data_IF_183738476598
#
_entry.id   IF_183738476598
#
_cell.length_a   1.000
_cell.length_b   1.000
_cell.length_c   1.000
_cell.angle_alpha   90.00
_cell.angle_beta   90.00
_cell.angle_gamma   90.00
#
_symmetry.space_group_name_H-M   'P 1'
#
loop_
_entity.id
_entity.type
_entity.pdbx_description
1 polymer ?
#
# COMPACT_ATOMS: atom_id res chain seq x y z
N UNK A 1 7.97 0.05 16.58
CA UNK A 1 7.28 0.19 14.93
C UNK A 1 8.20 1.00 13.62
N UNK A 2 9.09 0.24 13.78
CA UNK A 2 9.89 0.70 12.43
C UNK A 2 9.32 0.50 10.81
N UNK A 3 8.54 2.24 10.37
CA UNK A 3 7.81 2.84 9.54
C UNK A 3 8.75 3.11 8.39
N UNK A 4 9.31 2.20 7.24
CA UNK A 4 9.66 2.69 6.19
C UNK A 4 9.55 2.72 4.93
N UNK A 5 10.13 4.14 4.07
CA UNK A 5 9.30 4.73 3.41
C UNK A 5 9.90 4.13 1.50
N UNK A 6 8.69 4.17 1.02
CA UNK A 6 8.67 3.91 -0.09
C UNK A 6 8.84 4.57 -1.31
N UNK A 7 9.96 5.08 -2.09
CA UNK A 7 9.47 6.23 -3.04
C UNK A 7 9.00 6.28 -4.78
N UNK A 8 8.15 6.89 -4.67
CA UNK A 8 7.10 6.86 -5.97
C UNK A 8 7.68 7.94 -7.07
N UNK A 9 8.03 7.54 -8.09
CA UNK A 9 8.71 8.86 -9.38
C UNK A 9 7.23 8.46 -10.54
N UNK A 10 6.38 9.53 -10.20
CA UNK A 10 5.36 10.00 -11.20
C UNK A 10 4.42 10.31 -10.38
N UNK A 11 3.65 11.74 -10.47
CA UNK A 11 2.55 12.13 -10.06
C UNK A 11 1.90 12.53 -8.28
N UNK A 12 1.87 13.47 -7.21
CA UNK A 12 1.76 13.23 -6.28
C UNK A 12 2.21 12.35 -5.27
N UNK A 13 3.60 12.16 -5.20
CA UNK A 13 4.19 11.69 -4.06
C UNK A 13 3.33 11.89 -2.51
N UNK A 14 2.87 10.84 -2.42
CA UNK A 14 2.24 10.06 -0.94
C UNK A 14 3.07 9.20 -0.68
N UNK A 15 4.30 9.22 -0.13
CA UNK A 15 5.06 8.49 0.63
C UNK A 15 4.67 7.07 1.14
N UNK A 16 4.73 5.96 0.92
CA UNK A 16 4.02 4.87 1.13
C UNK A 16 4.90 4.08 2.36
N UNK A 17 4.52 3.69 3.24
CA UNK A 17 4.81 2.86 4.56
C UNK A 17 4.96 1.23 3.98
N UNK A 18 5.80 0.79 3.81
CA UNK A 18 6.50 -0.53 3.91
C UNK A 18 6.31 -1.40 5.16
N UNK A 19 5.05 -2.48 5.76
CA UNK A 19 4.84 -2.89 6.66
C UNK A 19 4.18 -4.11 6.95
N UNK A 20 5.31 -4.69 7.16
CA UNK A 20 5.43 -6.56 7.31
C UNK A 20 4.33 -7.23 8.69
N UNK A 21 3.75 -6.39 9.17
CA UNK A 21 2.81 -6.54 9.91
C UNK A 21 1.03 -6.01 9.24
N UNK A 22 0.96 -5.29 8.14
CA UNK A 22 -0.19 -5.10 7.39
C UNK A 22 -0.62 -5.99 6.59
N UNK A 23 -1.63 -6.20 6.61
CA UNK A 23 -2.12 -7.11 5.92
C UNK A 23 -3.23 -7.22 4.77
N UNK A 24 -3.16 -5.96 4.49
CA UNK A 24 -3.63 -4.72 3.32
C UNK A 24 -2.86 -4.14 2.86
N UNK A 25 -3.08 -3.33 1.58
CA UNK A 25 -2.27 -2.55 0.59
C UNK A 25 -3.04 -1.04 1.19
N UNK A 26 -2.97 -0.02 1.51
CA UNK A 26 -3.99 1.28 2.05
C UNK A 26 -3.34 2.19 0.58
N UNK A 27 -4.33 2.63 0.12
CA UNK A 27 -4.11 4.38 -0.44
C UNK A 27 -5.00 5.33 0.45
N UNK A 28 -4.78 6.61 0.29
CA UNK A 28 -5.89 7.54 0.81
C UNK A 28 -6.09 7.97 -0.22
N UNK A 29 -5.43 7.93 -1.74
CA UNK A 29 -5.85 8.45 -3.11
C UNK A 29 -7.07 6.95 -4.05
N UNK A 30 -7.62 7.92 -4.35
CA UNK A 30 -8.22 6.60 -5.39
C UNK A 30 -7.71 7.09 -6.72
N UNK A 31 -7.22 8.57 -6.78
CA UNK A 31 -6.21 8.52 -8.30
C UNK A 31 -5.27 7.81 -8.76
N UNK A 32 -4.36 6.63 -7.48
CA UNK A 32 -3.53 5.87 -6.92
C UNK A 32 -4.30 4.54 -7.83
N UNK A 33 -5.56 4.18 -7.90
CA UNK A 33 -6.10 2.41 -8.56
C UNK A 33 -6.00 3.04 -9.74
N UNK A 34 -5.81 1.83 -10.23
CA UNK A 34 -6.23 1.59 -11.47
C UNK A 34 -7.15 -0.09 -11.35
N UNK A 35 -8.33 0.13 -12.02
CA UNK A 35 -9.27 -0.52 -12.12
C UNK A 35 -9.85 -0.45 -11.01
N UNK A 36 -10.65 0.14 -10.33
CA UNK A 36 -11.25 0.06 -9.16
C UNK A 36 -12.88 0.05 -9.08
N UNK A 37 -13.59 -0.03 -8.16
CA UNK A 37 -15.02 -0.42 -7.76
C UNK A 37 -15.30 0.04 -6.43
N UNK A 38 -16.57 0.61 -6.21
CA UNK A 38 -16.87 1.02 -4.61
C UNK A 38 -16.85 -0.49 -3.56
N UNK A 39 -15.80 -0.30 -2.39
CA UNK A 39 -15.94 -1.36 -1.76
C UNK A 39 -17.39 -1.59 -0.86
N UNK A 40 -17.88 -2.52 -1.02
CA UNK A 40 -19.30 -2.62 -0.90
C UNK A 40 -19.10 -3.68 0.68
N UNK A 41 -18.05 -3.95 0.93
CA UNK A 41 -17.59 -4.61 2.28
C UNK A 41 -17.52 -4.03 4.04
N UNK A 42 -17.91 -4.38 4.60
CA UNK A 42 -17.79 -4.07 5.60
C UNK A 42 -16.52 -3.46 6.85
N UNK A 43 -15.60 -3.50 6.04
CA UNK A 43 -14.04 -3.25 6.69
C UNK A 43 -13.74 -2.28 7.36
N UNK A 44 -13.20 -2.21 8.07
CA UNK A 44 -12.68 -0.99 9.12
C UNK A 44 -11.35 -0.95 9.18
N UNK A 45 -10.52 0.34 8.49
CA UNK A 45 -8.99 0.23 9.39
C UNK A 45 -9.04 0.60 9.95
N UNK A 46 -8.55 -0.05 11.42
CA UNK A 46 -8.35 0.33 12.67
C UNK A 46 -7.00 1.29 12.73
N UNK A 47 -6.28 2.62 13.33
CA UNK A 47 -5.56 3.12 13.67
C UNK A 47 -4.97 3.35 15.06
N UNK A 48 -3.49 3.64 15.07
CA UNK A 48 -3.33 3.38 16.34
C UNK A 48 -3.66 4.37 17.49
N UNK A 49 -4.66 5.06 17.24
CA UNK A 49 -5.95 6.36 18.34
C UNK A 49 -6.89 4.69 18.76
N UNK A 50 -7.06 3.96 17.26
CA UNK A 50 -8.35 3.06 18.12
C UNK A 50 -8.97 3.27 17.26
N UNK A 51 -9.28 5.10 16.34
CA UNK A 51 -10.31 5.27 15.32
C UNK A 51 -10.71 4.31 14.37
N UNK A 52 -11.35 3.55 13.94
CA UNK A 52 -11.89 3.23 12.37
C UNK A 52 -12.20 4.19 11.74
N UNK A 53 -11.41 3.96 10.22
CA UNK A 53 -11.53 4.16 9.20
C UNK A 53 -12.34 3.30 7.96
N UNK A 54 -13.08 4.08 7.54
CA UNK A 54 -13.66 3.62 6.17
C UNK A 54 -13.37 3.48 4.63
N UNK A 55 -12.95 2.23 4.43
CA UNK A 55 -12.98 1.92 3.33
C UNK A 55 -14.01 2.35 1.93
N UNK A 56 -13.34 3.44 0.78
CA UNK A 56 -14.67 3.49 -0.09
C UNK A 56 -14.39 2.74 -1.17
N UNK A 57 -13.60 2.49 -1.38
CA UNK A 57 -13.19 1.94 -2.68
C UNK A 57 -12.26 0.92 -2.83
N UNK A 58 -12.01 -0.61 -3.94
CA UNK A 58 -11.09 -1.63 -3.42
C UNK A 58 -10.29 -1.60 -5.01
N UNK A 59 -8.98 -1.41 -5.70
CA UNK A 59 -8.81 -1.69 -6.63
C UNK A 59 -7.10 -2.16 -6.49
N UNK A 60 -6.42 -2.30 -7.98
CA UNK A 60 -5.05 -2.18 -8.46
C UNK A 60 -4.20 -0.78 -8.12
N UNK A 61 -2.82 -1.23 -7.82
CA UNK A 61 -1.85 -0.46 -7.72
C UNK A 61 -1.01 -0.95 -8.94
N UNK A 62 -0.17 -0.05 -9.85
CA UNK A 62 0.85 -0.17 -10.55
C UNK A 62 2.08 0.36 -10.11
N UNK A 63 3.33 -0.27 -9.32
CA UNK A 63 4.45 0.35 -8.81
C UNK A 63 5.58 0.45 -9.71
N UNK A 64 6.33 1.44 -10.50
CA UNK A 64 7.32 1.33 -11.31
C UNK A 64 8.24 1.24 -10.44
N UNK A 65 9.67 0.78 -10.68
CA UNK A 65 10.64 0.37 -9.77
C UNK A 65 11.74 -0.27 -10.90
N UNK A 66 13.09 0.61 -11.06
CA UNK A 66 14.13 0.01 -11.94
C UNK A 66 13.56 -1.05 -13.08
N UNK A 67 12.70 0.00 -13.26
CA UNK A 67 12.56 -1.09 -15.12
C UNK A 67 11.47 -2.19 -15.13
N UNK A 68 10.96 -2.40 -13.76
CA UNK A 68 9.83 -3.57 -13.04
C UNK A 68 8.92 -2.57 -12.34
N UNK A 69 7.43 -3.70 -13.17
CA UNK A 69 6.57 -2.79 -12.51
C UNK A 69 5.86 -4.15 -11.64
N UNK A 70 5.63 -3.32 -10.47
CA UNK A 70 5.19 -4.46 -9.49
C UNK A 70 3.52 -3.98 -9.05
N UNK A 71 2.73 -5.39 -9.47
CA UNK A 71 1.17 -5.45 -8.85
C UNK A 71 0.93 -5.29 -7.05
N UNK A 72 0.50 -4.17 -7.04
CA UNK A 72 -0.63 -4.07 -5.36
C UNK A 72 -1.66 -4.82 -5.92
N UNK A 73 -2.63 -5.82 -5.67
CA UNK A 73 -4.23 -6.04 -5.74
C UNK A 73 -4.57 -5.73 -4.62
N UNK A 74 -5.52 -5.78 -4.28
CA UNK A 74 -6.80 -5.49 -3.26
C UNK A 74 -6.57 -4.73 -2.34
N UNK A 75 -6.57 -3.11 -3.38
CA UNK A 75 -5.85 -2.20 -2.49
C UNK A 75 -6.97 -1.00 -2.07
N UNK A 76 -7.01 -1.22 -0.79
CA UNK A 76 -8.36 -0.65 -0.06
C UNK A 76 -7.97 0.78 -0.21
N UNK A 77 -8.97 1.88 -0.58
CA UNK A 77 -9.01 3.47 -0.49
C UNK A 77 -9.57 3.58 0.63
N UNK A 78 -8.69 4.59 1.42
CA UNK A 78 -9.20 4.91 2.89
C UNK A 78 -9.13 6.35 2.73
N UNK A 79 -9.75 7.23 2.52
CA UNK A 79 -9.26 9.10 2.17
C UNK A 79 -8.78 9.73 3.41
N UNK A 80 -9.18 9.10 4.20
CA UNK A 80 -9.33 9.79 5.68
C UNK A 80 -7.40 9.41 6.58
N UNK A 81 -7.14 8.32 5.86
CA UNK A 81 -5.70 7.79 6.18
C UNK A 81 -4.60 9.64 5.72
N UNK A 82 -3.69 9.33 6.48
CA UNK A 82 -2.53 10.00 6.31
C UNK A 82 -1.50 9.89 5.39
N UNK A 83 -1.32 8.58 5.24
CA UNK A 83 -0.30 7.82 4.80
C UNK A 83 -0.52 6.23 4.12
N UNK A 84 -0.06 5.55 3.19
CA UNK A 84 -0.56 4.96 2.57
C UNK A 84 0.46 3.86 2.66
N UNK A 85 -0.08 2.21 3.12
CA UNK A 85 0.37 1.26 3.70
C UNK A 85 0.74 0.21 2.92
N UNK A 86 1.40 -0.27 2.24
CA UNK A 86 2.17 -1.52 1.66
C UNK A 86 2.11 -2.65 2.03
N UNK A 87 1.40 -3.59 2.66
CA UNK A 87 1.62 -5.11 2.96
C UNK A 87 2.99 -5.49 2.71
N UNK A 88 4.01 -5.89 2.91
CA UNK A 88 4.84 -6.98 2.63
C UNK A 88 4.72 -8.12 1.90
N UNK A 89 3.99 -8.31 2.98
CA UNK A 89 3.11 -9.80 2.59
C UNK A 89 2.39 -10.08 0.94
N UNK A 90 1.53 -9.14 0.70
CA UNK A 90 0.91 -9.01 -0.26
C UNK A 90 1.85 -9.20 -1.21
N UNK A 91 2.82 -7.58 -1.15
CA UNK A 91 3.62 -7.07 -2.62
C UNK A 91 4.90 -7.92 -3.10
N UNK A 92 5.27 -9.22 -1.78
CA UNK A 92 6.02 -10.59 -2.33
C UNK A 92 5.35 -11.98 -2.47
N UNK A 93 4.08 -12.05 -2.28
CA UNK A 93 3.30 -13.29 -2.85
C UNK A 93 2.67 -12.99 -4.36
N UNK A 94 1.99 -11.59 -4.45
CA UNK A 94 1.28 -10.86 -5.73
C UNK A 94 2.59 -11.30 -6.55
N UNK A 95 4.39 -10.86 -6.54
CA UNK A 95 5.05 -10.36 -7.30
C UNK A 95 6.01 -11.26 -7.64
N UNK A 96 5.82 -12.39 -6.82
CA UNK A 96 6.94 -13.54 -6.82
C UNK A 96 8.35 -12.87 -6.37
N UNK A 97 8.54 -12.40 -5.71
CA UNK A 97 9.52 -12.14 -5.06
C UNK A 97 9.58 -11.75 -3.68
N UNK A 98 11.05 -11.38 -2.69
CA UNK A 98 11.67 -11.42 -1.49
C UNK A 98 11.88 -10.09 -1.60
N UNK A 99 12.11 -9.66 0.16
CA UNK A 99 12.81 -8.21 0.56
C UNK A 99 13.79 -8.76 1.04
N UNK A 100 14.86 -7.90 0.30
CA UNK A 100 16.77 -8.29 1.21
C UNK A 100 16.83 -7.09 2.19
N UNK A 101 16.92 -7.14 3.54
CA UNK A 101 17.30 -5.92 3.85
C UNK A 101 18.62 -5.77 4.40
N UNK A 102 19.59 -4.46 4.50
CA UNK A 102 20.36 -4.16 4.40
C UNK A 102 20.74 -2.98 5.78
N UNK A 103 21.89 -3.02 6.38
CA UNK A 103 21.54 -1.74 7.64
C UNK A 103 21.16 -0.05 6.84
N UNK A 104 21.08 0.36 5.62
CA UNK A 104 20.81 1.22 4.98
C UNK A 104 19.69 1.24 3.99
N UNK A 105 19.16 0.20 3.96
CA UNK A 105 18.44 0.34 2.63
C UNK A 105 17.83 -1.26 2.53
N UNK A 106 17.07 -1.31 1.03
CA UNK A 106 16.30 -3.01 1.08
C UNK A 106 16.00 -2.89 -0.27
N UNK A 107 16.20 -4.24 -0.67
CA UNK A 107 15.84 -4.61 -2.16
C UNK A 107 14.72 -5.36 -2.14
N UNK A 108 13.67 -5.14 -3.26
CA UNK A 108 12.67 -6.16 -3.94
C UNK A 108 12.65 -6.84 -4.97
#
# INVERSE_FOLDING_TARGET
MSANCANKSTGKSAKSLLDSDASHNITSDLSNLSIHSEYDGTDVVVIGDGSGLSVTHIGSIALQSAGRIFQLRDTLCVPAIHKNLISVHHLTKTNNVHIEFHPDYFLV
#
